data_IF_688405228378
#
_entry.id   IF_688405228378
#
_cell.length_a   1.000
_cell.length_b   1.000
_cell.length_c   1.000
_cell.angle_alpha   90.00
_cell.angle_beta   90.00
_cell.angle_gamma   90.00
#
_symmetry.space_group_name_H-M   'P 1'
#
loop_
_entity.id
_entity.type
_entity.pdbx_description
1 polymer ?
#
# COMPACT_ATOMS: atom_id res chain seq x y z
N UNK A 1 -0.67 33.44 8.47
CA UNK A 1 -2.34 33.53 7.58
C UNK A 1 -2.45 32.28 6.57
N UNK A 2 -0.99 32.26 5.67
CA UNK A 2 -0.98 30.75 4.60
C UNK A 2 -0.96 29.47 5.59
N UNK A 3 -0.28 29.40 7.04
CA UNK A 3 -0.35 28.14 7.40
C UNK A 3 -1.80 27.96 7.97
N UNK A 4 -2.36 28.95 8.70
CA UNK A 4 -3.99 28.58 8.73
C UNK A 4 -4.91 28.08 7.27
N UNK A 5 -4.40 28.56 6.18
CA UNK A 5 -5.28 28.30 4.78
C UNK A 5 -4.84 26.65 4.92
N UNK A 6 -3.77 26.55 4.78
CA UNK A 6 -3.09 24.98 4.85
C UNK A 6 -3.87 24.11 5.94
N UNK A 7 -3.76 24.73 7.52
CA UNK A 7 -4.71 23.89 8.08
C UNK A 7 -6.31 23.84 8.18
N UNK A 8 -6.75 24.59 7.48
CA UNK A 8 -8.05 24.80 7.23
C UNK A 8 -8.41 24.16 6.08
N UNK A 9 -7.70 23.87 4.92
CA UNK A 9 -8.07 22.64 3.95
C UNK A 9 -7.65 20.96 4.04
N UNK A 10 -6.80 21.06 4.96
CA UNK A 10 -6.68 19.94 5.53
C UNK A 10 -7.79 19.70 6.32
N UNK A 11 -8.24 20.27 7.51
CA UNK A 11 -9.49 20.37 7.93
C UNK A 11 -10.69 19.95 7.94
N UNK A 12 -10.64 20.31 6.31
CA UNK A 12 -11.97 20.07 5.55
C UNK A 12 -12.04 18.67 5.20
N UNK A 13 -10.49 18.53 4.49
CA UNK A 13 -10.39 16.45 3.50
C UNK A 13 -10.41 15.89 5.33
N UNK A 14 -10.15 16.10 6.32
CA UNK A 14 -10.21 14.97 7.18
C UNK A 14 -11.60 14.99 7.92
N UNK A 15 -12.71 16.49 7.87
CA UNK A 15 -14.11 16.68 7.84
C UNK A 15 -14.63 15.63 7.09
N UNK A 16 -14.11 15.83 6.05
CA UNK A 16 -15.28 14.77 4.47
C UNK A 16 -14.95 13.70 4.99
N UNK A 17 -13.42 12.54 5.47
CA UNK A 17 -13.37 11.96 5.89
C UNK A 17 -14.10 11.29 6.61
N UNK A 18 -14.15 11.67 7.65
CA UNK A 18 -15.02 11.52 9.08
C UNK A 18 -16.32 11.35 8.12
N UNK A 19 -17.05 12.45 7.78
CA UNK A 19 -18.32 12.12 6.74
C UNK A 19 -18.34 10.73 5.73
N UNK A 20 -17.80 9.89 5.71
CA UNK A 20 -17.41 9.41 5.46
C UNK A 20 -17.44 9.28 3.55
N UNK A 21 -17.18 10.53 3.31
CA UNK A 21 -17.43 11.22 1.47
C UNK A 21 -16.10 10.16 0.92
N UNK A 22 -16.17 10.37 -0.29
CA UNK A 22 -15.02 9.19 -0.74
C UNK A 22 -13.54 10.11 -0.29
N UNK A 23 -12.39 9.31 -0.93
CA UNK A 23 -11.15 9.96 -0.56
C UNK A 23 -10.76 10.88 -1.80
N UNK A 24 -11.12 10.24 -2.64
CA UNK A 24 -10.51 11.50 -3.90
C UNK A 24 -11.54 12.48 -3.91
N UNK A 25 -12.68 13.03 -4.09
CA UNK A 25 -13.52 13.99 -3.68
C UNK A 25 -13.13 14.56 -2.07
N UNK A 26 -12.95 14.14 -1.08
CA UNK A 26 -12.13 14.70 -0.22
C UNK A 26 -10.83 15.63 -0.52
N UNK A 27 -10.01 15.05 -1.08
CA UNK A 27 -8.65 15.62 -1.40
C UNK A 27 -9.05 16.78 -2.33
N UNK A 28 -9.86 16.32 -3.59
CA UNK A 28 -10.58 17.16 -4.23
C UNK A 28 -10.95 18.90 -3.88
N UNK A 29 -12.20 18.64 -3.07
CA UNK A 29 -12.52 19.52 -2.39
C UNK A 29 -11.65 20.36 -1.17
N UNK A 30 -10.68 19.70 -0.85
CA UNK A 30 -9.55 20.53 -0.49
C UNK A 30 -8.72 21.13 -0.69
N UNK A 31 -8.45 20.30 -1.84
CA UNK A 31 -7.40 21.47 -2.51
C UNK A 31 -8.01 23.02 -3.43
N UNK A 32 -9.70 22.64 -3.99
CA UNK A 32 -10.37 23.69 -4.26
C UNK A 32 -10.33 24.59 -2.90
N UNK A 33 -10.41 24.36 -2.33
CA UNK A 33 -10.25 25.22 -1.02
C UNK A 33 -8.79 25.79 -0.56
N UNK A 34 -7.92 25.36 -0.89
CA UNK A 34 -6.79 25.99 -0.80
C UNK A 34 -6.26 26.61 -1.58
N UNK A 35 -6.95 26.29 -2.84
CA UNK A 35 -6.43 26.99 -3.82
C UNK A 35 -7.31 28.34 -3.74
N UNK A 36 -8.19 28.49 -3.33
CA UNK A 36 -9.19 29.86 -3.10
C UNK A 36 -8.44 30.58 -1.79
N UNK A 37 -8.01 29.81 -0.65
CA UNK A 37 -7.57 30.38 0.42
C UNK A 37 -6.50 31.51 0.24
N UNK A 38 -5.59 30.97 -0.78
CA UNK A 38 -4.12 31.14 -1.69
C UNK A 38 -4.66 32.64 -2.63
N UNK A 39 -5.54 32.86 -2.64
CA UNK A 39 -5.96 33.87 -3.52
C UNK A 39 -5.93 33.36 -5.17
N UNK A 40 -5.71 32.55 -5.47
CA UNK A 40 -5.57 31.47 -6.92
C UNK A 40 -7.14 32.10 -7.57
N UNK A 41 -7.57 32.44 -8.50
CA UNK A 41 -8.81 32.81 -9.67
C UNK A 41 -9.54 31.59 -9.64
N UNK A 42 -10.81 31.67 -10.09
CA UNK A 42 -10.90 30.12 -10.75
C UNK A 42 -10.71 29.79 -12.46
N UNK A 43 -9.93 30.66 -12.75
CA UNK A 43 -9.25 30.23 -14.03
C UNK A 43 -8.24 29.29 -13.92
N UNK A 44 -7.20 30.23 -13.03
CA UNK A 44 -6.02 29.65 -12.46
C UNK A 44 -6.17 27.92 -12.18
N UNK A 45 -7.32 28.16 -11.69
CA UNK A 45 -7.68 26.77 -10.67
C UNK A 45 -8.02 25.81 -12.09
N UNK A 46 -8.97 26.21 -12.75
CA UNK A 46 -9.55 25.16 -13.85
C UNK A 46 -8.01 25.14 -14.71
N UNK A 47 -7.20 25.80 -14.91
CA UNK A 47 -5.95 25.53 -16.03
C UNK A 47 -4.89 25.08 -15.36
N UNK A 48 -4.66 25.02 -13.63
CA UNK A 48 -4.19 23.92 -12.89
C UNK A 48 -4.65 22.85 -12.73
N UNK A 49 -5.96 22.57 -12.75
CA UNK A 49 -6.65 21.38 -12.97
C UNK A 49 -6.16 20.64 -14.16
N UNK A 50 -6.60 21.17 -15.20
CA UNK A 50 -5.96 21.31 -17.10
C UNK A 50 -4.68 20.62 -16.60
N UNK A 51 -3.49 21.48 -16.44
CA UNK A 51 -2.53 21.25 -16.63
C UNK A 51 -2.03 19.94 -15.94
N UNK A 52 -2.26 19.56 -14.34
CA UNK A 52 -2.13 18.91 -13.35
C UNK A 52 -2.70 17.07 -14.05
N UNK A 53 -4.35 17.16 -14.66
CA UNK A 53 -4.83 15.98 -15.20
C UNK A 53 -4.03 15.35 -16.51
N UNK A 54 -3.52 16.17 -17.27
CA UNK A 54 -2.92 16.08 -18.67
C UNK A 54 -1.23 15.99 -18.71
N UNK A 55 -0.89 16.22 -17.30
CA UNK A 55 0.89 15.90 -17.33
C UNK A 55 1.00 14.56 -17.52
N UNK A 56 2.48 14.49 -18.00
CA UNK A 56 3.18 12.95 -17.92
C UNK A 56 2.97 12.78 -16.70
N UNK A 57 3.42 12.95 -15.63
CA UNK A 57 3.19 12.50 -14.18
C UNK A 57 2.15 12.12 -14.04
N UNK A 58 0.81 12.25 -14.24
CA UNK A 58 -0.21 12.20 -13.65
C UNK A 58 -1.20 10.93 -14.65
N UNK A 59 -0.69 11.16 -16.17
CA UNK A 59 -1.02 10.11 -16.91
C UNK A 59 0.25 8.56 -16.58
N UNK A 60 0.91 8.95 -16.75
CA UNK A 60 1.78 7.75 -15.70
C UNK A 60 1.98 7.08 -14.75
N UNK A 61 1.29 7.49 -13.55
CA UNK A 61 0.60 7.31 -12.67
C UNK A 61 -0.76 6.39 -12.98
N UNK A 62 -1.80 6.71 -13.54
CA UNK A 62 -2.80 6.39 -13.74
C UNK A 62 -2.35 5.26 -14.72
N UNK A 63 -1.68 5.00 -15.66
CA UNK A 63 -1.52 4.03 -16.73
C UNK A 63 -1.11 2.80 -15.85
N UNK A 64 0.06 3.30 -15.34
CA UNK A 64 0.59 2.05 -14.33
C UNK A 64 -0.32 1.34 -13.14
N UNK A 65 -1.09 2.07 -12.42
CA UNK A 65 -2.12 1.50 -11.63
C UNK A 65 -3.27 0.69 -12.45
N UNK A 66 -3.48 1.49 -13.67
CA UNK A 66 -4.42 0.71 -14.13
C UNK A 66 -3.78 -0.36 -15.08
N UNK A 67 -3.04 -0.58 -15.48
CA UNK A 67 -1.70 -2.05 -16.00
C UNK A 67 -2.17 -2.86 -14.37
N UNK A 68 -1.69 -2.90 -13.83
CA UNK A 68 -1.47 -3.52 -12.43
C UNK A 68 -3.02 -3.98 -11.85
N UNK A 69 -4.22 -3.10 -12.06
CA UNK A 69 -5.88 -3.77 -11.82
C UNK A 69 -5.92 -3.99 -12.99
N UNK A 70 -5.37 -4.15 -14.00
CA UNK A 70 -5.81 -5.10 -15.67
C UNK A 70 -5.04 -6.53 -15.06
N UNK A 71 -3.70 -6.56 -14.52
CA UNK A 71 -3.05 -7.79 -14.07
C UNK A 71 -4.16 -8.72 -13.08
N UNK A 72 -4.06 -8.02 -12.10
CA UNK A 72 -5.24 -8.21 -10.98
C UNK A 72 -6.62 -8.97 -11.42
N UNK A 73 -7.19 -8.52 -12.20
CA UNK A 73 -8.18 -9.04 -12.51
C UNK A 73 -8.17 -10.23 -13.58
N UNK A 74 -7.07 -10.05 -14.43
CA UNK A 74 -6.62 -11.44 -15.05
C UNK A 74 -6.60 -12.49 -14.08
N UNK A 75 -5.65 -12.65 -13.44
CA UNK A 75 -5.34 -13.42 -11.98
C UNK A 75 -6.73 -13.60 -11.24
N UNK A 76 -7.71 -13.29 -10.70
CA UNK A 76 -8.86 -13.67 -10.68
C UNK A 76 -9.91 -14.28 -11.05
N UNK A 77 -9.54 -14.26 -12.79
CA UNK A 77 -10.46 -15.19 -13.48
C UNK A 77 -9.66 -16.32 -14.30
N UNK A 78 -8.70 -16.04 -13.88
CA UNK A 78 -8.16 -17.63 -14.70
C UNK A 78 -7.63 -18.88 -13.60
N UNK A 79 -7.93 -18.33 -12.12
CA UNK A 79 -7.47 -19.14 -11.19
C UNK A 79 -5.96 -19.40 -10.59
N UNK A 80 -5.08 -18.22 -11.50
CA UNK A 80 -3.89 -17.92 -10.46
C UNK A 80 -3.59 -17.81 -9.38
N UNK A 81 -4.65 -17.58 -8.22
CA UNK A 81 -4.89 -17.35 -6.70
C UNK A 81 -5.29 -18.79 -6.16
N UNK A 82 -5.71 -19.92 -6.92
CA UNK A 82 -5.66 -21.37 -6.57
C UNK A 82 -4.77 -22.03 -7.14
N UNK A 83 -3.75 -21.83 -7.94
CA UNK A 83 -2.72 -22.10 -8.22
C UNK A 83 -1.63 -21.80 -6.96
N UNK A 84 -1.50 -20.53 -6.69
CA UNK A 84 -0.62 -19.97 -5.40
C UNK A 84 -0.67 -20.87 -4.60
N UNK A 85 -2.01 -21.00 -3.77
CA UNK A 85 -2.09 -21.63 -2.95
C UNK A 85 -1.89 -22.92 -2.75
N UNK A 86 -2.11 -23.36 -3.83
CA UNK A 86 -1.57 -25.41 -3.96
C UNK A 86 -0.11 -25.02 -3.96
N UNK A 87 0.71 -24.25 -4.80
CA UNK A 87 2.11 -24.19 -4.68
C UNK A 87 2.40 -23.77 -3.62
N UNK A 88 1.76 -23.21 -2.28
CA UNK A 88 2.44 -22.77 -1.16
C UNK A 88 2.49 -24.33 -0.24
N UNK A 89 1.26 -24.65 -0.28
CA UNK A 89 0.91 -26.36 0.06
C UNK A 89 1.93 -26.97 -0.04
N UNK A 90 2.22 -27.28 -1.62
CA UNK A 90 3.74 -27.62 -1.88
C UNK A 90 4.64 -27.96 -1.19
N UNK A 91 5.14 -26.20 -1.72
CA UNK A 91 6.21 -25.98 -0.98
C UNK A 91 6.95 -25.95 0.29
N UNK A 92 5.61 -25.67 1.58
CA UNK A 92 6.00 -25.50 2.44
C UNK A 92 4.99 -26.91 3.64
N UNK A 93 5.65 -28.54 3.13
CA UNK A 93 4.40 -29.22 3.47
C UNK A 93 4.47 -28.93 5.40
N UNK A 94 5.01 -28.63 5.77
CA UNK A 94 4.88 -28.26 7.48
C UNK A 94 4.17 -27.17 7.75
N UNK A 95 2.56 -27.23 8.05
CA UNK A 95 1.62 -26.36 8.35
C UNK A 95 2.44 -25.22 8.67
N UNK A 96 3.20 -24.92 9.56
CA UNK A 96 3.07 -23.44 10.27
C UNK A 96 3.99 -22.60 9.29
N UNK A 97 4.87 -23.07 8.31
CA UNK A 97 5.02 -22.10 7.28
C UNK A 97 3.86 -21.78 6.49
N UNK A 98 2.84 -22.53 5.92
CA UNK A 98 2.30 -22.41 4.90
C UNK A 98 1.02 -21.52 5.50
N UNK A 99 1.23 -21.23 7.11
CA UNK A 99 0.05 -19.99 7.37
C UNK A 99 0.32 -18.49 7.25
N UNK A 100 1.98 -18.32 7.15
CA UNK A 100 3.12 -17.47 6.67
C UNK A 100 2.80 -17.19 5.44
N UNK A 101 2.82 -18.07 4.37
CA UNK A 101 2.82 -17.93 2.94
C UNK A 101 2.01 -17.90 2.16
N UNK A 102 1.07 -18.44 2.76
CA UNK A 102 -0.67 -18.21 2.14
C UNK A 102 -0.57 -16.78 2.13
N UNK A 103 -1.54 -15.69 2.90
CA UNK A 103 -1.66 -14.49 3.22
C UNK A 103 -0.94 -13.40 2.50
N UNK A 104 0.67 -14.14 2.59
CA UNK A 104 1.86 -13.46 2.13
C UNK A 104 2.05 -13.37 0.32
N UNK A 105 1.25 -14.64 0.09
CA UNK A 105 1.02 -15.14 -1.60
C UNK A 105 -0.04 -13.84 -2.50
N UNK A 106 -1.32 -13.90 -1.33
CA UNK A 106 -2.45 -13.14 -1.65
C UNK A 106 -1.49 -11.78 -1.40
N UNK A 107 -1.03 -11.24 -0.27
CA UNK A 107 -0.61 -9.94 -0.31
C UNK A 107 0.45 -9.50 -2.04
N UNK A 108 0.65 -9.96 -2.40
CA UNK A 108 1.31 -9.61 -3.54
C UNK A 108 0.60 -8.85 -4.99
N UNK A 109 -0.72 -9.52 -4.09
CA UNK A 109 -1.59 -8.56 -5.26
C UNK A 109 -2.57 -7.44 -4.47
N UNK A 110 -2.31 -6.06 -5.20
CA UNK A 110 -2.82 -4.55 -4.57
C UNK A 110 -4.60 -5.12 -4.49
N UNK A 111 -5.24 -5.71 -3.68
CA UNK A 111 -6.77 -5.43 -4.22
C UNK A 111 -7.26 -4.90 -2.66
N UNK A 112 -8.09 -4.35 -2.54
CA UNK A 112 -8.67 -4.29 -1.16
C UNK A 112 -9.80 -5.49 -0.57
N UNK A 113 -9.44 -5.43 0.51
CA UNK A 113 -9.95 -6.71 1.28
C UNK A 113 -9.95 -7.96 1.24
N UNK A 114 -8.86 -8.31 1.11
CA UNK A 114 -7.90 -9.09 0.10
C UNK A 114 -7.69 -10.64 1.50
N UNK A 115 -8.13 -9.98 2.76
CA UNK A 115 -8.93 -11.13 3.56
C UNK A 115 -9.40 -12.00 3.87
N UNK A 116 -10.65 -11.66 3.08
CA UNK A 116 -12.23 -12.29 2.62
C UNK A 116 -11.72 -13.75 1.63
N UNK A 117 -10.37 -13.31 1.11
CA UNK A 117 -9.93 -14.40 -0.08
C UNK A 117 -8.71 -15.28 0.77
N UNK A 118 -7.78 -14.32 1.91
CA UNK A 118 -6.86 -15.04 2.29
C UNK A 118 -6.94 -15.77 3.94
N UNK A 119 -8.50 -15.28 4.64
CA UNK A 119 -8.42 -15.78 5.62
C UNK A 119 -8.95 -17.78 5.69
N UNK A 120 -10.33 -17.76 4.61
CA UNK A 120 -10.38 -19.33 4.38
C UNK A 120 -9.70 -20.20 3.50
N UNK A 121 -7.80 -19.68 3.04
CA UNK A 121 -7.20 -20.29 2.67
C UNK A 121 -6.51 -20.65 3.81
N UNK A 122 -6.18 -19.47 5.01
CA UNK A 122 -5.74 -20.52 5.91
C UNK A 122 -6.15 -20.96 6.44
N UNK A 123 -7.18 -21.58 6.88
CA UNK A 123 -7.99 -21.82 8.08
C UNK A 123 -8.17 -23.51 8.29
N UNK A 124 -7.88 -24.12 6.98
CA UNK A 124 -7.86 -25.37 6.93
C UNK A 124 -6.30 -25.85 7.58
N UNK A 125 -5.56 -25.20 7.67
CA UNK A 125 -4.34 -25.08 8.11
C UNK A 125 -3.93 -24.94 9.53
N UNK A 126 -4.52 -23.83 9.35
CA UNK A 126 -4.33 -23.13 11.23
C UNK A 126 -5.42 -24.17 11.97
N UNK A 127 -6.58 -24.93 11.76
CA UNK A 127 -7.35 -26.27 12.11
C UNK A 127 -6.23 -27.38 12.72
N UNK A 128 -5.17 -27.58 12.26
CA UNK A 128 -4.28 -28.00 12.73
C UNK A 128 -3.04 -27.73 13.76
N UNK A 129 -3.58 -26.71 14.12
CA UNK A 129 -2.81 -25.84 15.87
C UNK A 129 -4.42 -25.43 16.24
N UNK A 130 -3.99 -25.72 17.56
CA UNK A 130 -4.97 -25.17 18.41
C UNK A 130 -4.80 -23.55 18.92
N UNK A 131 -5.03 -23.07 17.31
CA UNK A 131 -5.01 -21.21 17.72
C UNK A 131 -6.15 -20.78 18.46
N UNK A 132 -5.73 -19.85 18.90
CA UNK A 132 -6.69 -18.76 19.31
C UNK A 132 -7.70 -18.22 18.37
N UNK A 133 -8.64 -17.87 17.99
CA UNK A 133 -9.53 -16.65 16.68
C UNK A 133 -7.94 -15.43 16.52
N UNK A 134 -7.64 -14.52 17.82
CA UNK A 134 -7.14 -13.17 18.04
C UNK A 134 -5.65 -13.78 16.86
N UNK A 135 -5.07 -15.00 17.20
CA UNK A 135 -3.94 -15.62 16.90
C UNK A 135 -4.07 -16.23 14.84
N UNK A 136 -4.96 -16.27 14.98
CA UNK A 136 -4.97 -16.85 13.36
C UNK A 136 -5.99 -15.12 12.70
N UNK A 137 -6.06 -14.38 13.12
CA UNK A 137 -6.17 -12.83 12.76
C UNK A 137 -4.99 -12.72 12.83
N UNK A 138 -4.45 -12.51 13.57
CA UNK A 138 -2.98 -11.71 13.68
C UNK A 138 -2.00 -12.16 12.60
N UNK A 139 -1.96 -13.27 12.13
CA UNK A 139 -1.15 -14.29 11.72
C UNK A 139 -1.42 -13.67 10.50
N UNK A 140 -3.16 -13.56 9.63
CA UNK A 140 -3.56 -13.62 8.39
C UNK A 140 -3.24 -11.99 8.21
N UNK A 141 -3.63 -11.19 9.12
CA UNK A 141 -3.28 -9.67 9.12
C UNK A 141 -1.93 -9.11 8.68
N UNK A 142 -1.01 -9.87 9.36
CA UNK A 142 0.17 -9.72 9.69
C UNK A 142 1.12 -10.16 8.17
N UNK A 143 0.81 -11.39 7.61
CA UNK A 143 1.38 -11.98 6.66
C UNK A 143 0.86 -11.22 5.27
N UNK A 144 0.02 -10.88 5.25
CA UNK A 144 -0.74 -10.49 4.15
C UNK A 144 -0.11 -8.90 3.97
N UNK A 145 0.27 -8.07 5.12
CA UNK A 145 0.88 -6.93 4.71
C UNK A 145 2.74 -6.73 4.88
N UNK A 146 3.41 -7.81 4.45
CA UNK A 146 4.52 -7.59 4.98
C UNK A 146 4.86 -7.15 2.98
N UNK A 147 4.23 -6.81 2.11
CA UNK A 147 4.96 -6.48 0.69
C UNK A 147 4.80 -5.17 0.78
N UNK A 148 3.68 -4.50 1.52
CA UNK A 148 3.19 -3.27 1.21
C UNK A 148 4.61 -1.81 1.20
N UNK A 149 5.72 -2.26 2.14
CA UNK A 149 6.72 -1.37 3.02
C UNK A 149 7.53 -1.29 1.09
N UNK A 150 7.57 -2.23 0.19
CA UNK A 150 8.57 -1.99 -0.96
C UNK A 150 8.31 -2.59 -2.25
N UNK A 151 6.82 -3.49 -2.20
CA UNK A 151 6.87 -4.34 -3.64
C UNK A 151 5.87 -2.51 -4.42
N UNK A 152 6.69 -2.95 -5.79
CA UNK A 152 6.48 -1.71 -6.42
C UNK A 152 5.27 -1.64 -6.91
N UNK A 153 4.24 -2.72 -7.04
CA UNK A 153 2.96 -2.70 -7.74
C UNK A 153 2.04 -1.96 -6.53
N UNK A 154 2.18 -2.22 -5.44
CA UNK A 154 1.83 -1.18 -4.34
C UNK A 154 1.53 -0.02 -4.96
N UNK A 155 -0.41 0.71 -4.91
CA UNK A 155 -0.42 2.16 -4.98
C UNK A 155 0.76 2.75 -4.04
N UNK A 156 0.77 2.82 -2.50
CA UNK A 156 1.15 3.66 -1.97
C UNK A 156 2.97 4.29 -2.40
N UNK A 157 3.33 2.63 -2.94
CA UNK A 157 4.67 3.21 -3.75
C UNK A 157 4.35 4.05 -4.77
N UNK A 158 3.91 3.68 -5.70
CA UNK A 158 3.71 4.44 -7.29
C UNK A 158 3.09 5.40 -6.60
N UNK A 159 2.19 6.04 -5.90
CA UNK A 159 1.93 7.78 -5.65
C UNK A 159 3.08 8.21 -4.71
N UNK A 160 3.47 7.48 -3.99
CA UNK A 160 4.79 8.49 -3.15
C UNK A 160 5.76 8.80 -4.70
N UNK A 161 6.14 7.36 -5.30
CA UNK A 161 6.75 7.80 -6.40
C UNK A 161 6.59 9.30 -6.94
N UNK A 162 5.64 9.50 -7.38
CA UNK A 162 5.25 10.61 -8.29
C UNK A 162 5.31 11.71 -7.34
N UNK A 163 5.14 11.56 -6.27
CA UNK A 163 4.65 12.79 -5.15
C UNK A 163 6.24 13.62 -5.26
N UNK A 164 7.12 12.31 -4.74
CA UNK A 164 7.89 13.34 -3.83
C UNK A 164 9.36 12.98 -5.89
N UNK A 165 8.67 12.71 -6.56
CA UNK A 165 9.77 12.52 -7.40
C UNK A 165 10.78 11.55 -7.71
N UNK A 166 11.08 10.69 -6.81
CA UNK A 166 11.91 9.32 -6.79
C UNK A 166 11.35 8.21 -7.41
N UNK A 167 12.09 7.53 -8.17
CA UNK A 167 12.12 6.24 -8.84
C UNK A 167 11.81 4.84 -8.01
N UNK A 168 10.48 4.48 -8.80
CA UNK A 168 9.42 3.08 -7.98
C UNK A 168 10.70 2.03 -7.52
N UNK A 169 11.73 2.20 -8.11
CA UNK A 169 13.04 1.43 -8.10
C UNK A 169 13.45 1.75 -6.87
N UNK A 170 13.97 2.61 -6.63
CA UNK A 170 15.08 3.34 -5.48
C UNK A 170 13.91 3.00 -4.43
N UNK A 171 11.99 3.56 -4.47
CA UNK A 171 11.44 3.32 -2.93
C UNK A 171 11.42 2.00 -3.10
N UNK A 172 11.31 0.93 -4.11
CA UNK A 172 11.57 -0.37 -3.78
C UNK A 172 12.61 -0.91 -2.64
N UNK A 173 13.74 -1.15 -3.64
CA UNK A 173 15.06 -1.14 -3.36
C UNK A 173 14.87 -0.64 -1.95
N UNK A 174 15.44 0.24 -0.97
CA UNK A 174 16.04 1.25 0.06
C UNK A 174 14.57 0.70 1.17
N UNK A 175 13.70 0.38 0.58
CA UNK A 175 12.49 0.16 1.73
C UNK A 175 11.98 -1.37 1.73
N UNK A 176 13.04 -2.37 0.94
CA UNK A 176 12.84 -3.91 1.14
C UNK A 176 13.61 -4.15 2.41
N UNK A 177 14.54 -3.65 2.97
CA UNK A 177 14.66 -4.25 4.20
C UNK A 177 13.68 -3.84 5.46
N UNK A 178 13.19 -2.92 5.09
CA UNK A 178 11.30 -3.22 6.07
C UNK A 178 10.63 -4.73 6.07
N UNK A 179 10.37 -4.56 4.71
CA UNK A 179 9.59 -6.35 4.27
C UNK A 179 10.42 -7.63 4.85
N UNK A 180 11.52 -7.32 4.69
CA UNK A 180 12.08 -8.34 5.56
C UNK A 180 12.26 -8.21 7.00
N UNK A 181 12.06 -7.08 7.51
CA UNK A 181 12.73 -6.99 9.23
C UNK A 181 10.64 -7.49 9.50
N UNK A 182 9.99 -7.13 8.69
CA UNK A 182 8.27 -7.73 9.04
C UNK A 182 8.01 -8.88 8.77
N UNK A 183 8.57 -9.42 7.67
CA UNK A 183 8.72 -11.17 7.95
C UNK A 183 9.79 -11.67 8.87
N UNK A 184 10.77 -11.38 9.20
CA UNK A 184 11.37 -12.11 10.36
C UNK A 184 10.62 -11.58 11.68
N UNK A 185 10.18 -10.32 12.09
CA UNK A 185 9.49 -10.53 13.54
C UNK A 185 7.95 -11.17 13.45
N UNK A 186 7.58 -11.52 12.27
CA UNK A 186 6.23 -12.31 12.11
C UNK A 186 6.41 -13.90 12.24
N UNK A 187 7.48 -14.23 11.54
CA UNK A 187 8.58 -15.53 12.10
C UNK A 187 8.40 -15.76 13.29
N UNK A 188 9.21 -14.94 14.06
CA UNK A 188 9.90 -15.27 15.01
C UNK A 188 8.96 -15.60 16.34
N UNK A 189 7.89 -14.40 15.92
CA UNK A 189 6.90 -14.42 17.12
C UNK A 189 5.53 -14.90 17.29
N UNK A 190 5.68 -14.69 15.37
CA UNK A 190 3.86 -16.12 15.52
C UNK A 190 4.01 -17.36 14.68
N UNK A 191 5.17 -17.45 14.11
CA UNK A 191 5.32 -18.83 13.71
C UNK A 191 6.16 -19.93 14.12
N UNK A 192 7.43 -19.33 14.07
CA UNK A 192 8.15 -20.14 15.08
C UNK A 192 7.86 -21.09 16.44
N UNK A 193 7.14 -20.33 17.13
CA UNK A 193 6.69 -20.86 18.17
C UNK A 193 5.73 -22.12 18.25
N UNK A 194 5.07 -22.06 17.12
CA UNK A 194 4.08 -23.03 16.75
C UNK A 194 4.95 -24.42 15.96
N UNK A 195 3.89 -25.67 17.30
CA UNK A 195 4.46 -27.34 16.90
C UNK A 195 5.00 -27.11 15.46
N UNK A 196 6.23 -28.70 15.45
CA UNK A 196 6.05 -29.08 13.78
C UNK A 196 4.76 -29.58 13.11
N UNK A 197 3.40 -29.31 12.75
CA UNK A 197 2.77 -30.25 12.60
C UNK A 197 2.91 -29.97 11.21
N UNK A 198 2.22 -31.58 10.42
CA UNK A 198 2.27 -32.01 9.30
C UNK A 198 2.86 -32.97 8.59
N UNK A 199 2.70 -33.87 8.11
CA UNK A 199 3.43 -34.98 7.25
C UNK A 199 4.29 -35.48 6.32
N UNK A 200 4.54 -34.02 5.67
CA UNK A 200 6.01 -33.92 5.15
C UNK A 200 6.20 -34.41 3.58
N UNK A 201 5.01 -34.57 3.14
CA UNK A 201 5.20 -34.94 1.62
C UNK A 201 4.41 -33.78 0.09
N UNK A 202 5.19 -32.78 0.65
CA UNK A 202 4.61 -31.76 -0.52
C UNK A 202 5.61 -32.16 -1.89
N UNK A 203 5.16 -31.63 -3.01
CA UNK A 203 5.91 -32.41 -4.10
C UNK A 203 6.91 -30.25 -4.72
N UNK A 204 7.94 -30.26 -4.14
CA UNK A 204 8.27 -29.03 -4.09
C UNK A 204 8.00 -28.61 -5.79
N UNK A 205 8.72 -30.00 -6.75
CA UNK A 205 9.04 -29.52 -7.89
C UNK A 205 7.43 -28.99 -8.55
N UNK A 206 6.62 -30.00 -8.43
CA UNK A 206 5.22 -29.08 -8.74
C UNK A 206 4.74 -27.68 -7.94
N UNK A 207 5.21 -27.71 -6.72
CA UNK A 207 4.72 -26.69 -5.96
C UNK A 207 5.45 -25.19 -6.74
N UNK A 208 7.22 -25.11 -7.19
CA UNK A 208 8.09 -24.27 -7.89
C UNK A 208 6.82 -24.15 -9.66
N UNK A 209 6.76 -24.81 -10.20
CA UNK A 209 6.38 -25.09 -11.43
C UNK A 209 4.81 -23.91 -11.21
N UNK A 210 4.32 -24.54 -10.34
CA UNK A 210 2.40 -23.51 -10.09
C UNK A 210 3.08 -22.50 -9.64
N UNK A 211 4.08 -22.07 -8.85
CA UNK A 211 4.72 -20.61 -7.81
C UNK A 211 4.82 -19.99 -9.18
N UNK A 212 5.88 -20.39 -9.85
CA UNK A 212 6.70 -19.47 -11.20
C UNK A 212 5.08 -19.36 -12.12
N UNK A 213 4.69 -20.49 -12.41
CA UNK A 213 3.26 -19.89 -13.71
C UNK A 213 2.55 -19.14 -12.87
N UNK A 214 2.70 -19.22 -11.55
CA UNK A 214 1.18 -18.17 -11.19
C UNK A 214 1.63 -16.41 -10.95
N UNK A 215 2.73 -16.68 -10.98
CA UNK A 215 3.75 -15.23 -10.55
C UNK A 215 4.51 -14.49 -11.40
N UNK A 216 4.80 -15.82 -12.56
CA UNK A 216 5.86 -15.01 -13.62
C UNK A 216 5.06 -13.38 -14.24
N UNK A 217 4.13 -13.05 -14.48
CA UNK A 217 4.04 -12.06 -14.88
C UNK A 217 4.05 -10.71 -14.19
N UNK A 218 4.26 -10.95 -12.60
CA UNK A 218 4.53 -10.05 -11.57
C UNK A 218 6.29 -10.22 -11.93
N UNK A 219 6.72 -11.36 -12.12
CA UNK A 219 8.26 -11.62 -12.32
C UNK A 219 8.25 -10.60 -13.31
N UNK A 220 7.94 -10.70 -14.42
CA UNK A 220 7.99 -9.45 -15.59
C UNK A 220 8.49 -7.98 -15.53
N UNK A 221 7.61 -7.31 -14.36
CA UNK A 221 7.33 -6.13 -13.75
C UNK A 221 8.78 -6.11 -13.27
N UNK A 222 9.20 -6.72 -11.95
CA UNK A 222 10.35 -6.91 -11.15
C UNK A 222 11.35 -6.66 -12.22
N UNK A 223 11.43 -7.95 -13.01
CA UNK A 223 12.91 -7.73 -14.14
C UNK A 223 13.29 -6.12 -14.83
N UNK A 224 12.05 -6.01 -15.33
CA UNK A 224 11.69 -4.77 -16.66
C UNK A 224 12.17 -3.40 -15.60
N UNK A 225 11.58 -3.50 -14.25
CA UNK A 225 11.31 -1.97 -13.82
C UNK A 225 12.31 -2.12 -12.26
N UNK A 226 12.66 -3.29 -12.15
CA UNK A 226 13.47 -3.42 -10.74
C UNK A 226 14.93 -3.64 -11.13
N UNK A 227 15.00 -4.83 -11.97
CA UNK A 227 16.04 -5.21 -12.22
C UNK A 227 17.02 -4.29 -13.56
N UNK A 228 16.53 -4.02 -14.50
CA UNK A 228 16.60 -3.72 -15.64
C UNK A 228 16.38 -2.40 -15.40
N UNK A 229 15.84 -1.11 -14.64
CA UNK A 229 15.72 -0.41 -14.02
C UNK A 229 14.65 0.48 -15.38
N UNK A 230 13.79 0.00 -16.31
CA UNK A 230 13.07 0.58 -17.26
C UNK A 230 11.68 0.87 -16.15
N UNK A 231 11.25 2.08 -16.65
CA UNK A 231 10.15 3.30 -16.52
C UNK A 231 9.42 1.88 -16.04
N UNK A 232 8.65 2.45 -14.52
CA UNK A 232 7.46 1.45 -14.09
C UNK A 232 6.00 1.03 -15.27
N UNK A 233 6.04 1.99 -16.18
CA UNK A 233 4.99 1.88 -17.05
C UNK A 233 5.01 1.05 -18.20
N UNK A 234 6.35 0.95 -18.35
CA UNK A 234 6.47 -0.32 -19.28
C UNK A 234 6.64 -1.70 -18.91
N UNK A 235 7.45 -1.77 -17.93
CA UNK A 235 7.16 -2.83 -16.35
C UNK A 235 5.79 -3.50 -16.14
N UNK A 236 4.91 -2.28 -16.06
CA UNK A 236 3.96 -2.58 -15.96
C UNK A 236 2.54 -3.36 -16.84
N UNK A 237 2.84 -2.70 -17.88
CA UNK A 237 2.47 -2.99 -19.17
C UNK A 237 2.79 -4.24 -19.93
N UNK A 238 3.95 -4.67 -20.22
CA UNK A 238 4.64 -5.77 -20.16
C UNK A 238 4.00 -7.09 -19.03
N UNK A 239 4.12 -7.04 -17.69
CA UNK A 239 3.81 -7.55 -16.76
C UNK A 239 1.99 -8.15 -17.49
N UNK A 240 1.31 -6.94 -17.46
CA UNK A 240 -0.16 -7.10 -17.56
C UNK A 240 -0.56 -7.54 -18.88
N UNK A 241 0.50 -7.13 -20.26
CA UNK A 241 -0.01 -8.40 -21.65
C UNK A 241 0.89 -9.51 -21.31
N UNK A 242 1.91 -9.63 -20.62
CA UNK A 242 1.99 -11.41 -20.13
C UNK A 242 0.90 -12.39 -19.74
N UNK A 243 0.78 -11.64 -18.87
CA UNK A 243 -1.04 -12.44 -18.25
C UNK A 243 -2.50 -12.51 -18.80
N UNK A 244 -2.29 -11.22 -19.83
CA UNK A 244 -3.59 -10.98 -20.49
C UNK A 244 -3.98 -12.26 -22.02
N UNK A 245 -2.18 -11.73 -22.86
CA UNK A 245 -2.25 -12.41 -23.89
C UNK A 245 -2.39 -13.56 -23.99
N UNK A 246 -1.79 -14.61 -22.82
CA UNK A 246 -1.94 -16.25 -23.48
C UNK A 246 -3.40 -16.89 -23.05
N UNK A 247 -3.79 -15.57 -21.98
CA UNK A 247 -5.69 -15.70 -21.40
C UNK A 247 -6.50 -15.48 -22.10
N UNK A 248 -6.38 -14.64 -23.06
CA UNK A 248 -7.51 -13.86 -24.10
C UNK A 248 -8.88 -14.82 -24.32
N UNK A 249 -8.59 -15.77 -24.37
CA UNK A 249 -9.91 -16.87 -24.53
C UNK A 249 -10.82 -17.70 -23.46
N UNK A 250 -9.86 -17.01 -21.95
CA UNK A 250 -10.30 -17.29 -20.97
C UNK A 250 -10.82 -15.70 -19.87
N UNK A 251 -10.77 -15.15 -20.44
CA UNK A 251 -10.78 -14.04 -19.53
C UNK A 251 -12.12 -13.00 -20.08
N UNK A 252 -12.65 -12.10 -19.61
CA UNK A 252 -13.67 -11.14 -19.72
C UNK A 252 -13.07 -10.09 -20.19
N UNK A 253 -13.01 -9.56 -21.83
CA UNK A 253 -12.02 -8.26 -21.66
C UNK A 253 -12.52 -6.86 -20.99
N UNK A 254 -14.07 -7.15 -20.91
CA UNK A 254 -14.43 -6.05 -20.21
C UNK A 254 -14.22 -6.04 -18.76
N UNK A 255 -14.53 -7.24 -18.06
CA UNK A 255 -14.29 -7.31 -16.68
C UNK A 255 -12.88 -7.11 -16.65
N UNK A 256 -12.02 -6.73 -17.53
CA UNK A 256 -10.49 -6.18 -17.08
C UNK A 256 -10.39 -5.07 -17.49
N UNK A 257 -11.12 -5.12 -18.38
CA UNK A 257 -11.32 -3.22 -18.46
C UNK A 257 -11.76 -2.54 -17.88
N UNK A 258 -13.09 -3.14 -16.86
CA UNK A 258 -13.54 -2.27 -16.17
C UNK A 258 -12.62 -2.09 -14.44
N UNK A 259 -11.68 -3.17 -14.42
CA UNK A 259 -10.76 -3.40 -12.77
C UNK A 259 -10.12 -2.41 -13.28
N UNK A 260 -9.36 -2.40 -14.69
CA UNK A 260 -7.88 -1.78 -15.13
C UNK A 260 -8.46 0.25 -14.80
N UNK A 261 -9.93 0.42 -15.07
CA UNK A 261 -9.83 1.84 -15.68
C UNK A 261 -11.48 1.94 -14.24
N UNK A 262 -10.83 1.82 -13.28
CA UNK A 262 -11.87 2.48 -11.86
C UNK A 262 -11.66 3.46 -11.62
N UNK A 263 -13.11 4.57 -12.30
CA UNK A 263 -13.15 5.95 -11.99
C UNK A 263 -13.24 6.41 -10.54
N UNK A 264 -13.46 5.85 -10.05
CA UNK A 264 -13.07 6.05 -8.28
C UNK A 264 -11.26 6.22 -8.36
N UNK A 265 -10.53 5.01 -9.02
CA UNK A 265 -9.26 5.38 -8.37
C UNK A 265 -8.73 6.00 -9.52
N UNK A 266 -9.06 6.75 -10.80
CA UNK A 266 -8.59 6.93 -11.69
C UNK A 266 -8.85 8.95 -11.09
N UNK A 267 -10.06 8.78 -10.47
CA UNK A 267 -10.55 10.14 -9.86
C UNK A 267 -9.35 10.37 -9.08
N UNK A 268 -9.36 9.46 -7.73
CA UNK A 268 -8.49 9.83 -6.66
C UNK A 268 -6.90 10.13 -7.10
N UNK A 269 -6.62 9.31 -8.25
CA UNK A 269 -5.22 9.91 -9.31
C UNK A 269 -4.89 11.52 -9.17
N UNK A 270 -5.93 11.70 -9.83
CA UNK A 270 -6.06 13.14 -10.27
C UNK A 270 -6.35 14.39 -9.54
N UNK A 271 -6.67 13.88 -8.06
CA UNK A 271 -7.00 14.45 -7.68
C UNK A 271 -6.30 14.78 -6.63
N UNK A 272 -5.32 13.58 -6.02
CA UNK A 272 -3.92 13.86 -5.65
C UNK A 272 -2.85 14.65 -5.91
N UNK A 273 -2.75 14.43 -7.31
CA UNK A 273 -1.69 15.25 -8.54
C UNK A 273 -2.45 16.72 -8.47
N UNK A 274 -3.91 17.24 -8.77
CA UNK A 274 -4.50 18.59 -8.84
C UNK A 274 -3.68 19.18 -7.40
N UNK A 275 -4.07 18.25 -5.84
CA UNK A 275 -3.67 18.81 -4.64
C UNK A 275 -2.07 19.38 -4.89
N UNK A 276 -1.23 18.29 -5.41
CA UNK A 276 0.56 18.73 -5.34
C UNK A 276 0.36 19.51 -5.97
N UNK A 277 -0.16 20.08 -7.53
CA UNK A 277 -0.04 21.20 -8.68
C UNK A 277 -0.69 22.56 -8.05
N UNK A 278 -1.66 22.06 -7.11
CA UNK A 278 -2.03 23.88 -6.08
C UNK A 278 -0.86 24.03 -5.13
N UNK A 279 -0.84 23.03 -4.38
CA UNK A 279 0.40 23.56 -3.24
C UNK A 279 1.56 23.95 -4.36
N UNK A 280 2.02 23.60 -5.14
CA UNK A 280 3.05 24.27 -6.03
C UNK A 280 2.85 25.88 -6.79
N UNK A 281 2.08 25.70 -7.35
CA UNK A 281 1.39 26.93 -7.98
C UNK A 281 0.90 28.01 -7.35
N UNK A 282 0.92 27.93 -5.72
CA UNK A 282 0.54 28.78 -4.99
C UNK A 282 1.62 29.20 -4.28
N UNK A 283 2.71 28.41 -3.86
CA UNK A 283 3.81 28.90 -3.40
C UNK A 283 3.97 28.59 -2.16
N UNK A 284 2.85 27.54 -1.56
CA UNK A 284 2.08 26.97 -0.49
C UNK A 284 3.48 25.72 0.16
N UNK A 285 3.79 25.25 -0.46
CA UNK A 285 5.13 24.30 -0.31
C UNK A 285 6.62 25.09 0.45
N UNK A 286 6.35 26.28 0.28
CA UNK A 286 8.05 26.66 1.29
C UNK A 286 7.54 27.88 2.14
N UNK A 287 5.96 27.86 2.27
CA UNK A 287 5.53 28.39 3.60
C UNK A 287 5.62 27.93 4.80
N UNK A 288 5.15 26.33 4.68
CA UNK A 288 5.19 25.62 5.79
C UNK A 288 6.42 25.22 6.46
N UNK A 289 7.18 25.35 6.29
CA UNK A 289 8.35 24.81 6.83
C UNK A 289 8.88 26.42 7.59
N UNK A 290 9.07 27.32 7.32
CA UNK A 290 9.04 28.46 7.58
C UNK A 290 8.56 28.61 8.87
N UNK A 291 6.73 28.48 8.58
CA UNK A 291 6.05 28.51 9.66
C UNK A 291 6.14 27.28 10.80
N UNK A 292 6.66 26.12 10.56
CA UNK A 292 6.72 25.12 11.11
C UNK A 292 8.14 25.59 12.26
N UNK A 293 9.65 26.19 11.69
CA UNK A 293 10.59 26.72 12.34
C UNK A 293 10.18 27.51 13.36
N UNK A 294 9.30 28.57 12.95
CA UNK A 294 8.86 29.94 13.65
C UNK A 294 8.15 28.93 14.83
N UNK A 295 7.33 27.69 15.01
CA UNK A 295 6.79 27.60 16.15
C UNK A 295 7.76 26.46 16.82
N UNK A 296 8.99 26.07 16.55
CA UNK A 296 10.13 25.10 17.17
C UNK A 296 9.64 24.17 16.94
N UNK A 297 8.74 23.77 16.04
CA UNK A 297 8.06 22.08 15.96
C UNK A 297 9.34 21.45 15.31
N UNK A 298 9.44 20.16 16.01
CA UNK A 298 10.60 18.90 15.54
C UNK A 298 9.88 18.63 13.80
N UNK A 299 10.82 18.56 12.89
CA UNK A 299 10.20 18.09 11.68
C UNK A 299 10.03 16.60 11.65
N UNK A 300 11.07 15.75 12.19
CA UNK A 300 10.84 14.80 12.85
C UNK A 300 9.11 14.24 13.24
N UNK A 301 8.64 15.22 14.19
CA UNK A 301 7.33 14.73 14.88
C UNK A 301 6.27 14.75 13.72
N UNK A 302 6.21 15.69 12.75
CA UNK A 302 5.63 15.77 11.90
C UNK A 302 5.31 14.87 10.94
N UNK A 303 6.51 14.44 10.25
CA UNK A 303 6.53 13.26 9.81
C UNK A 303 6.32 12.00 10.03
N UNK A 304 6.13 12.01 11.18
CA UNK A 304 5.69 10.66 12.36
C UNK A 304 4.44 11.15 12.33
N UNK A 305 3.98 11.92 13.10
CA UNK A 305 2.35 12.61 13.64
C UNK A 305 1.66 12.25 12.82
N UNK A 306 1.94 13.42 11.28
CA UNK A 306 0.85 13.42 9.97
C UNK A 306 0.33 12.14 9.10
N UNK A 307 1.39 11.65 8.88
CA UNK A 307 0.72 10.15 7.99
C UNK A 307 0.15 9.40 8.55
N UNK A 308 0.46 9.08 10.32
CA UNK A 308 0.29 7.74 10.98
C UNK A 308 -1.11 8.82 11.51
N UNK A 309 -1.23 9.60 11.95
CA UNK A 309 -3.32 10.32 12.36
C UNK A 309 -3.86 9.62 11.05
N UNK A 310 -3.54 10.18 10.00
CA UNK A 310 -4.03 9.97 8.19
C UNK A 310 -4.45 8.41 8.38
N UNK A 311 -3.28 7.53 8.27
CA UNK A 311 -3.07 6.20 7.66
C UNK A 311 -4.13 5.84 9.05
N UNK A 312 -4.24 5.85 10.71
CA UNK A 312 -5.28 5.46 11.51
C UNK A 312 -6.37 5.61 10.92
N UNK A 313 -6.75 7.07 10.33
CA UNK A 313 -8.24 7.41 10.48
C UNK A 313 -8.72 6.80 9.08
N UNK A 314 -7.63 6.30 7.91
CA UNK A 314 -8.29 6.17 6.58
C UNK A 314 -8.13 4.41 6.95
N UNK A 315 -7.29 3.64 7.38
CA UNK A 315 -7.20 2.52 7.26
C UNK A 315 -6.28 1.91 6.07
N UNK A 316 -5.87 2.77 4.76
CA UNK A 316 -5.53 2.47 3.27
C UNK A 316 -4.68 3.39 3.00
N UNK A 317 -3.19 2.55 2.92
CA UNK A 317 -1.66 3.15 2.34
C UNK A 317 -1.67 4.31 1.43
N UNK A 318 -2.32 4.10 0.47
CA UNK A 318 -2.57 4.81 -1.01
C UNK A 318 -3.24 6.33 -0.28
N UNK A 319 -3.88 6.28 0.51
CA UNK A 319 -4.81 7.51 0.95
C UNK A 319 -3.72 8.53 1.76
N UNK A 320 -3.07 8.05 2.88
CA UNK A 320 -2.20 8.56 4.00
C UNK A 320 -0.74 9.27 2.97
N UNK A 321 -0.31 8.30 2.28
CA UNK A 321 0.63 8.71 0.92
C UNK A 321 -0.10 10.28 0.38
N UNK A 322 -0.83 9.95 -0.73
CA UNK A 322 -1.68 11.20 -1.55
C UNK A 322 -2.19 12.63 -0.28
N UNK A 323 -2.63 11.74 0.65
CA UNK A 323 -2.98 13.45 1.24
C UNK A 323 -1.26 14.19 2.13
N UNK A 324 -0.93 13.60 2.81
CA UNK A 324 0.12 13.88 3.89
C UNK A 324 1.37 14.17 2.91
N UNK A 325 1.74 13.36 1.38
CA UNK A 325 3.10 13.50 1.15
C UNK A 325 3.43 14.78 0.74
N UNK A 326 2.18 15.51 -0.29
CA UNK A 326 2.19 16.96 -0.61
C UNK A 326 2.73 17.74 -0.11
N UNK A 327 2.55 18.10 1.39
CA UNK A 327 2.32 18.61 2.21
C UNK A 327 3.72 18.31 3.09
N UNK A 328 4.25 17.17 3.22
CA UNK A 328 5.40 16.69 3.56
C UNK A 328 6.79 16.82 2.55
N UNK A 329 6.70 17.25 1.38
CA UNK A 329 7.49 17.49 0.38
C UNK A 329 8.82 18.04 0.85
N UNK A 330 8.17 20.05 1.43
CA UNK A 330 9.22 20.57 1.97
C UNK A 330 10.24 20.14 2.89
N UNK A 331 9.81 18.82 3.28
CA UNK A 331 10.25 18.18 4.68
C UNK A 331 11.36 17.08 4.04
N UNK A 332 11.29 16.69 2.92
CA UNK A 332 12.30 15.83 2.47
C UNK A 332 13.11 15.77 1.68
N UNK A 333 14.36 16.30 2.97
CA UNK A 333 15.25 16.89 2.90
C UNK A 333 16.17 15.63 2.03
N UNK A 334 16.13 14.24 2.07
CA UNK A 334 16.49 12.86 2.05
C UNK A 334 15.75 11.88 1.94
N UNK A 335 15.96 10.83 1.45
CA UNK A 335 15.33 9.61 1.56
C UNK A 335 14.86 8.76 3.09
N UNK A 336 15.85 8.97 3.74
CA UNK A 336 15.27 9.10 5.36
C UNK A 336 14.02 9.52 6.04
N UNK A 337 13.92 10.89 5.49
CA UNK A 337 12.96 11.57 6.18
C UNK A 337 11.19 10.74 5.32
N UNK A 338 11.67 10.52 3.56
CA UNK A 338 10.83 10.02 2.92
C UNK A 338 10.40 8.74 3.63
N UNK A 339 11.12 7.95 4.17
CA UNK A 339 10.89 6.57 4.87
C UNK A 339 10.09 6.41 6.05
N UNK A 340 11.08 7.65 6.80
CA UNK A 340 10.11 8.12 7.99
C UNK A 340 8.74 7.86 7.91
N UNK A 341 8.59 9.11 6.94
CA UNK A 341 6.96 9.50 7.01
C UNK A 341 5.92 8.29 6.40
N UNK A 342 6.79 7.72 5.36
CA UNK A 342 5.93 6.49 4.64
C UNK A 342 5.76 5.35 6.12
N UNK A 343 7.11 4.96 6.62
CA UNK A 343 6.73 4.32 7.80
C UNK A 343 5.85 4.30 8.72
N UNK A 344 5.96 5.72 9.14
CA UNK A 344 4.66 6.15 10.06
C UNK A 344 3.36 6.09 9.63
N UNK A 345 2.67 6.33 8.55
CA UNK A 345 1.65 6.56 8.05
C UNK A 345 0.77 4.81 7.88
N UNK A 346 2.18 3.74 7.24
CA UNK A 346 2.25 2.39 7.58
C UNK A 346 1.38 1.87 8.66
N UNK A 347 2.46 2.14 10.15
CA UNK A 347 1.65 2.12 11.11
C UNK A 347 0.50 2.58 11.32
N UNK A 348 -0.24 3.68 11.36
CA UNK A 348 -1.09 4.27 11.70
C UNK A 348 -2.05 3.65 10.53
N UNK A 349 -2.00 3.06 9.89
CA UNK A 349 -3.32 2.27 8.38
C UNK A 349 -3.07 0.91 9.55
N UNK A 350 -1.45 0.30 10.21
CA UNK A 350 -1.75 -1.25 10.12
C UNK A 350 -2.75 -1.27 12.09
N UNK A 351 -2.52 0.28 12.34
CA UNK A 351 -3.30 -0.02 14.15
C UNK A 351 -5.27 0.55 13.25
N UNK A 352 -5.35 0.99 12.16
CA UNK A 352 -6.70 1.50 11.81
C UNK A 352 -7.43 0.43 11.90
N UNK A 353 -8.74 1.27 13.03
CA UNK A 353 -9.72 -0.07 13.30
C UNK A 353 -11.01 -0.09 12.06
N UNK A 354 -10.84 0.69 10.70
CA UNK A 354 -11.39 0.74 9.62
C UNK A 354 -11.12 -0.10 8.89
N UNK A 355 -9.56 -0.38 8.79
CA UNK A 355 -8.89 -1.09 7.60
C UNK A 355 -9.17 -2.72 7.68
N UNK A 356 -10.20 -2.73 6.47
CA UNK A 356 -10.97 -3.75 5.92
C UNK A 356 -9.68 -5.39 6.21
N UNK A 357 -8.72 -5.57 5.83
CA UNK A 357 -8.29 -6.48 5.97
C UNK A 357 -7.83 -7.55 7.90
N UNK A 358 -8.48 -6.21 8.30
CA UNK A 358 -8.18 -6.36 10.43
C UNK A 358 -9.28 -6.93 10.68
N UNK A 359 -10.26 -6.42 10.03
CA UNK A 359 -11.93 -6.30 10.45
C UNK A 359 -12.57 -7.17 10.07
N UNK A 360 -12.79 -7.74 8.52
CA UNK A 360 -12.31 -9.22 8.17
C UNK A 360 -12.28 -10.29 8.84
N UNK A 361 -10.62 -10.11 8.48
CA UNK A 361 -9.68 -11.50 9.73
C UNK A 361 -10.56 -11.93 11.24
N UNK A 362 -10.69 -10.57 11.89
CA UNK A 362 -11.20 -10.38 12.95
C UNK A 362 -12.99 -11.51 13.21
N UNK A 363 -13.60 -10.87 11.82
CA UNK A 363 -15.17 -11.05 11.94
C UNK A 363 -15.14 -12.42 11.15
N UNK A 364 -14.33 -13.34 10.59
CA UNK A 364 -13.89 -14.43 9.96
C UNK A 364 -14.07 -15.42 10.91
N UNK A 365 -12.91 -15.29 12.22
CA UNK A 365 -12.26 -16.05 13.46
C UNK A 365 -13.56 -16.21 14.19
N UNK A 366 -13.73 -14.89 14.12
CA UNK A 366 -14.69 -14.44 15.30
C UNK A 366 -13.67 -13.86 16.95
N UNK A 367 -12.83 -13.22 15.99
CA UNK A 367 -11.76 -12.96 17.18
C UNK A 367 -12.22 -11.48 17.83
N UNK A 368 -11.96 -11.24 19.40
CA UNK A 368 -11.87 -9.66 19.87
C UNK A 368 -11.26 -9.15 19.64
N UNK A 369 -11.45 -8.07 18.72
CA UNK A 369 -10.70 -6.77 18.15
C UNK A 369 -9.37 -5.96 19.53
N UNK A 370 -10.11 -6.54 20.85
CA UNK A 370 -9.36 -5.81 21.50
C UNK A 370 -8.53 -6.06 22.02
N UNK A 371 -8.80 -7.41 22.01
CA UNK A 371 -7.45 -8.61 22.31
C UNK A 371 -6.30 -8.79 20.72
N UNK A 372 -6.90 -9.19 20.32
CA UNK A 372 -5.83 -8.86 18.74
C UNK A 372 -5.41 -7.62 18.54
N UNK A 373 -5.76 -6.14 19.09
CA UNK A 373 -4.99 -5.34 19.23
C UNK A 373 -3.95 -5.50 19.94
N UNK A 374 -4.17 -6.05 21.30
CA UNK A 374 -3.02 -6.01 22.18
C UNK A 374 -1.98 -7.15 21.66
N UNK A 375 -1.93 -7.87 21.16
CA UNK A 375 -1.23 -8.80 20.58
C UNK A 375 -0.71 -8.50 19.23
N UNK A 376 -1.64 -7.40 18.28
CA UNK A 376 -0.82 -6.72 17.09
C UNK A 376 0.57 -5.83 17.82
N UNK A 377 0.18 -5.32 19.23
CA UNK A 377 1.09 -4.01 19.88
C UNK A 377 2.38 -4.84 19.57
N UNK A 378 2.74 -5.95 20.51
CA UNK A 378 4.48 -6.10 20.44
C UNK A 378 5.09 -6.12 18.57
N UNK A 379 4.57 -6.97 17.78
CA UNK A 379 5.30 -6.96 16.81
C UNK A 379 5.19 -5.33 16.16
N UNK A 380 4.11 -5.07 15.98
CA UNK A 380 4.13 -3.67 15.73
C UNK A 380 4.83 -2.55 16.14
N UNK A 381 5.56 -2.77 17.36
CA UNK A 381 6.13 -1.74 18.20
C UNK A 381 7.95 -2.34 17.86
N UNK A 382 8.10 -3.37 17.30
CA UNK A 382 9.58 -4.20 17.43
C UNK A 382 9.65 -3.50 15.91
N UNK A 383 9.15 -3.65 14.69
CA UNK A 383 8.69 -3.36 13.17
C UNK A 383 8.89 -1.90 13.45
N UNK A 384 8.63 -0.66 14.32
CA UNK A 384 8.77 0.54 14.20
C UNK A 384 10.11 1.05 14.79
N UNK A 385 10.56 0.50 15.75
CA UNK A 385 11.74 0.51 16.78
C UNK A 385 12.58 0.17 15.63
N UNK A 386 12.80 -0.84 15.16
CA UNK A 386 13.90 -1.89 13.92
C UNK A 386 13.73 -0.51 13.01
N UNK A 387 12.65 -0.19 12.18
CA UNK A 387 12.48 0.63 11.04
C UNK A 387 12.94 1.80 11.44
N UNK A 388 12.57 2.83 11.97
CA UNK A 388 13.06 3.64 12.56
C UNK A 388 14.94 3.81 12.94
N UNK A 389 15.39 2.40 13.69
CA UNK A 389 16.86 2.49 13.58
C UNK A 389 17.50 1.96 12.00
N UNK A 390 16.90 1.53 11.28
CA UNK A 390 17.31 1.01 9.41
C UNK A 390 17.44 2.36 9.19
N UNK A 391 16.30 3.36 9.44
CA UNK A 391 16.37 4.51 8.36
C UNK A 391 17.37 5.67 9.14
N UNK A 392 17.58 5.70 10.24
CA UNK A 392 18.40 6.55 10.98
C UNK A 392 19.97 6.35 10.72
N UNK A 393 20.62 4.91 10.45
CA UNK A 393 21.53 4.45 10.21
C UNK A 393 22.18 4.00 8.65
N UNK A 394 21.04 3.58 8.15
CA UNK A 394 21.45 3.20 6.38
C UNK A 394 20.66 3.67 5.56
N UNK A 395 19.83 4.84 5.68
CA UNK A 395 19.11 5.88 4.99
C UNK A 395 19.38 7.16 4.79
#
# INVERSE_FOLDING_TARGET
>A
MELLYLIASFAVVIALIWLKINIGVSIFVGSIVLAFLFGMSPEDAAVTLYRSATSWETIRLVLIIAFIMGMTSVFSQIGYLKDMETAASNLFPKAKYSLAMLPALIGLMPMPAGALVSAPMIEPVAGKFEMKAEDKTLVNYWFRHIWEHSWPMYQAIVIASALVGISIREMSTKMFPLTVLMALIGYVLLIRPLPDAGSGKGNVKTGLILLLKSTYPILVIILVSIVLGIDMVYGAFLGFLSALIPNLKRVSLKGVIAHALQLRIVFLLVAVMYFKYVLQTTGAVETLPKAMISMNLPVVLVLMVTPFIVGLMTGISFAYVGMTFPLLLPFFTGFDHIALAYLSGYMGMLFSPVHLCFVFSAEYYGAELRRTYLRLLSPALLLFAGGVAYIALFL
#
